data_IF_334197778945
#
_entry.id   IF_334197778945
#
_cell.length_a   1.000
_cell.length_b   1.000
_cell.length_c   1.000
_cell.angle_alpha   90.00
_cell.angle_beta   90.00
_cell.angle_gamma   90.00
#
_symmetry.space_group_name_H-M   'P 1'
#
loop_
_entity.id
_entity.type
_entity.pdbx_description
1 polymer ?
#
# COMPACT_ATOMS: atom_id res chain seq x y z
N UNK A 1 -25.06 -0.45 0.79
CA UNK A 1 -24.34 -0.43 -0.08
C UNK A 1 -24.52 -1.70 -0.85
N UNK A 2 -24.75 -1.23 -2.22
CA UNK A 2 -25.12 -2.57 -3.38
C UNK A 2 -23.88 -2.83 -3.91
N UNK A 3 -23.86 -4.12 -3.72
CA UNK A 3 -22.35 -5.00 -4.86
C UNK A 3 -22.64 -4.84 -6.16
N UNK A 4 -23.30 -3.96 -6.79
CA UNK A 4 -23.97 -3.57 -8.35
C UNK A 4 -22.41 -3.38 -9.17
N UNK A 5 -21.47 -2.48 -8.51
CA UNK A 5 -20.07 -1.77 -9.14
C UNK A 5 -19.22 -2.47 -8.80
N UNK A 6 -19.06 -3.66 -8.29
CA UNK A 6 -17.26 -4.13 -8.15
C UNK A 6 -17.34 -5.91 -9.01
N UNK A 7 -16.85 -5.72 -9.69
CA UNK A 7 -16.36 -6.74 -10.65
C UNK A 7 -14.98 -7.79 -10.19
N UNK A 8 -15.29 -8.82 -9.49
CA UNK A 8 -14.34 -9.64 -9.03
C UNK A 8 -13.51 -10.67 -10.30
N UNK A 9 -12.24 -10.11 -10.64
CA UNK A 9 -11.63 -10.76 -11.80
C UNK A 9 -10.72 -11.62 -11.02
N UNK A 10 -10.62 -12.99 -11.83
CA UNK A 10 -9.42 -13.95 -11.84
C UNK A 10 -8.19 -14.17 -12.85
N UNK A 11 -7.48 -14.50 -12.30
CA UNK A 11 -5.94 -14.63 -13.32
C UNK A 11 -6.59 -15.61 -14.22
N UNK A 12 -7.65 -16.45 -13.90
CA UNK A 12 -7.86 -17.40 -15.22
C UNK A 12 -9.57 -17.19 -15.71
N UNK A 13 -9.68 -16.26 -15.21
CA UNK A 13 -11.12 -15.90 -15.93
C UNK A 13 -10.72 -14.09 -16.03
N UNK A 14 -10.04 -14.09 -17.26
CA UNK A 14 -9.88 -12.10 -17.89
C UNK A 14 -11.08 -11.96 -17.52
N UNK A 15 -11.02 -11.00 -17.74
CA UNK A 15 -12.54 -9.88 -18.07
C UNK A 15 -12.86 -10.04 -19.44
N UNK A 16 -14.10 -10.36 -19.83
CA UNK A 16 -14.28 -10.41 -21.48
C UNK A 16 -14.40 -8.75 -21.60
N UNK A 17 -13.62 -8.56 -22.93
CA UNK A 17 -12.73 -7.28 -23.14
C UNK A 17 -12.23 -7.14 -24.87
N UNK A 18 -12.32 -6.04 -25.17
CA UNK A 18 -11.74 -6.03 -26.49
C UNK A 18 -10.04 -6.56 -26.46
N UNK A 19 -9.61 -7.18 -25.51
CA UNK A 19 -8.24 -7.33 -25.13
C UNK A 19 -7.86 -9.24 -26.06
N UNK A 20 -7.28 -9.29 -27.27
CA UNK A 20 -6.85 -10.67 -27.13
C UNK A 20 -6.38 -11.31 -26.55
N UNK A 21 -6.56 -12.27 -25.60
CA UNK A 21 -5.41 -12.74 -24.69
C UNK A 21 -4.91 -13.98 -25.50
N UNK A 22 -5.10 -14.65 -26.59
CA UNK A 22 -4.62 -15.84 -27.09
C UNK A 22 -2.96 -14.82 -27.90
N UNK A 23 -3.04 -13.72 -28.57
CA UNK A 23 -2.05 -12.87 -28.82
C UNK A 23 -1.00 -12.37 -27.77
N UNK A 24 -1.44 -12.05 -26.43
CA UNK A 24 -0.99 -11.23 -24.92
C UNK A 24 -0.18 -12.60 -24.64
N UNK A 25 -0.71 -13.98 -24.59
CA UNK A 25 0.15 -15.44 -24.01
C UNK A 25 1.46 -15.76 -24.69
N UNK A 26 1.00 -15.84 -26.04
CA UNK A 26 2.05 -16.25 -27.17
C UNK A 26 3.11 -14.81 -27.26
N UNK A 27 3.08 -13.61 -26.77
CA UNK A 27 3.89 -12.57 -26.51
C UNK A 27 5.35 -13.01 -26.07
N UNK A 28 6.84 -12.99 -26.61
CA UNK A 28 8.04 -13.86 -26.55
C UNK A 28 8.63 -12.35 -25.15
N UNK A 29 9.39 -12.63 -24.47
CA UNK A 29 9.72 -11.82 -23.67
C UNK A 29 10.61 -10.84 -24.80
N UNK A 30 11.42 -11.23 -25.77
CA UNK A 30 12.10 -10.48 -26.45
C UNK A 30 11.62 -9.54 -27.14
N UNK A 31 10.34 -9.76 -27.57
CA UNK A 31 9.19 -8.67 -28.21
C UNK A 31 8.64 -7.53 -27.35
N UNK A 32 8.43 -8.35 -25.91
CA UNK A 32 8.34 -7.17 -25.00
C UNK A 32 9.00 -6.36 -24.68
N UNK A 33 10.75 -6.60 -24.45
CA UNK A 33 11.80 -5.86 -24.43
C UNK A 33 11.87 -4.85 -25.54
N UNK A 34 11.46 -5.29 -27.04
CA UNK A 34 11.56 -4.31 -28.37
C UNK A 34 10.61 -3.60 -28.17
N UNK A 35 9.17 -3.82 -27.42
CA UNK A 35 8.10 -3.12 -27.66
C UNK A 35 8.65 -2.08 -26.02
N UNK A 36 8.98 -2.16 -25.16
CA UNK A 36 9.17 -1.07 -24.33
C UNK A 36 10.55 -0.31 -24.70
N UNK A 37 11.49 -0.51 -25.27
CA UNK A 37 12.61 0.10 -25.84
C UNK A 37 11.98 1.23 -26.82
N UNK A 38 10.82 0.43 -27.42
CA UNK A 38 10.83 1.71 -28.98
C UNK A 38 9.26 2.51 -28.03
N UNK A 39 9.13 2.46 -27.12
CA UNK A 39 8.09 2.89 -26.41
C UNK A 39 8.16 4.30 -25.85
N UNK A 40 8.15 5.34 -26.40
CA UNK A 40 8.55 7.18 -26.11
C UNK A 40 7.63 7.47 -24.55
N UNK A 41 6.75 6.30 -24.16
CA UNK A 41 6.44 6.85 -22.79
C UNK A 41 7.10 5.81 -21.53
N UNK A 42 7.66 4.70 -22.42
CA UNK A 42 8.58 3.84 -21.15
C UNK A 42 9.18 4.70 -20.58
N UNK A 43 9.54 4.79 -19.23
CA UNK A 43 10.27 5.73 -18.21
C UNK A 43 11.47 4.68 -17.97
N UNK A 44 12.72 4.51 -17.83
CA UNK A 44 13.40 3.55 -17.06
C UNK A 44 13.06 4.02 -15.66
N UNK A 45 12.71 2.63 -15.12
CA UNK A 45 12.65 2.70 -13.67
C UNK A 45 13.54 2.12 -12.83
N UNK A 46 14.99 2.78 -13.27
CA UNK A 46 15.86 3.01 -12.37
C UNK A 46 15.74 3.61 -10.98
N UNK A 47 14.39 2.79 -10.57
CA UNK A 47 14.91 3.07 -9.03
C UNK A 47 15.47 2.39 -8.08
N UNK A 48 16.06 3.00 -6.92
CA UNK A 48 17.33 1.81 -6.55
C UNK A 48 16.20 1.96 -4.85
N UNK A 49 15.66 0.46 -4.44
CA UNK A 49 14.96 -0.20 -3.55
C UNK A 49 15.56 -0.54 -2.68
N UNK A 50 17.03 0.26 -2.22
CA UNK A 50 17.79 -0.73 -1.16
C UNK A 50 17.33 -0.23 0.37
N UNK A 51 17.02 0.92 0.19
CA UNK A 51 16.57 1.97 1.11
C UNK A 51 14.62 1.24 1.67
N UNK A 52 14.51 1.07 0.19
CA UNK A 52 12.47 0.37 0.64
C UNK A 52 12.00 -0.06 2.05
N UNK A 53 11.20 0.35 2.92
CA UNK A 53 10.57 0.03 3.71
C UNK A 53 9.48 -0.53 3.26
N UNK A 54 9.28 -1.90 3.41
CA UNK A 54 7.82 -2.48 2.96
C UNK A 54 6.94 -2.47 4.34
N UNK A 55 6.11 -1.74 4.23
CA UNK A 55 5.33 -0.80 5.30
C UNK A 55 3.43 -1.80 4.87
N UNK A 56 3.45 -2.94 6.28
CA UNK A 56 2.23 -3.86 5.91
C UNK A 56 1.69 -2.75 6.88
N UNK A 57 0.58 -2.66 5.80
CA UNK A 57 -0.45 -2.10 7.27
C UNK A 57 -0.91 -3.04 8.06
N UNK A 58 -0.36 -2.58 9.64
CA UNK A 58 -0.99 -3.26 10.73
C UNK A 58 -2.25 -3.43 10.85
N UNK A 59 -3.24 -4.54 10.72
CA UNK A 59 -4.30 -4.38 11.49
C UNK A 59 -4.64 -3.60 12.94
N UNK A 60 -5.04 -2.48 12.70
CA UNK A 60 -5.49 -1.75 13.99
C UNK A 60 -6.96 -1.92 14.57
N UNK A 61 -6.78 -2.31 15.77
CA UNK A 61 -7.65 -3.04 16.98
C UNK A 61 -8.58 -1.70 17.78
N UNK A 62 -10.06 -2.02 17.07
CA UNK A 62 -11.19 -1.02 17.73
C UNK A 62 -10.96 -1.08 19.21
N UNK A 63 -10.73 0.10 19.85
CA UNK A 63 -10.90 0.15 21.32
C UNK A 63 -11.99 0.76 22.06
N UNK A 64 -11.90 1.28 22.97
CA UNK A 64 -12.70 2.19 23.86
C UNK A 64 -11.95 2.68 25.12
N UNK A 65 -11.32 3.75 24.84
CA UNK A 65 -10.23 4.59 25.70
C UNK A 65 -11.10 5.91 26.19
N UNK A 66 -10.72 6.53 27.24
CA UNK A 66 -10.81 7.96 27.56
C UNK A 66 -9.78 8.43 27.37
N UNK A 67 -9.73 9.69 26.80
CA UNK A 67 -9.29 10.99 26.56
C UNK A 67 -9.34 12.21 27.25
N UNK A 68 -8.25 12.74 27.47
CA UNK A 68 -8.85 14.21 27.79
C UNK A 68 -9.13 15.20 26.90
N UNK A 69 -10.07 15.82 27.18
CA UNK A 69 -11.40 17.63 26.21
C UNK A 69 -10.18 18.16 25.52
N UNK A 70 -9.15 18.67 26.25
CA UNK A 70 -8.39 19.25 25.25
C UNK A 70 -7.44 18.27 24.06
N UNK A 71 -7.06 17.16 24.45
CA UNK A 71 -6.42 16.56 23.71
C UNK A 71 -7.00 16.02 22.39
N UNK A 72 -8.58 15.66 22.92
CA UNK A 72 -9.28 15.16 21.69
C UNK A 72 -9.41 16.55 20.84
N UNK A 73 -9.29 17.77 21.20
CA UNK A 73 -10.24 18.92 20.69
C UNK A 73 -8.60 19.16 19.60
N UNK A 74 -7.50 19.32 20.13
CA UNK A 74 -6.40 19.53 19.35
C UNK A 74 -6.30 18.18 18.20
N UNK A 75 -6.42 17.21 18.36
CA UNK A 75 -6.58 16.51 17.21
C UNK A 75 -7.47 16.39 15.74
N UNK A 76 -8.79 16.92 16.66
CA UNK A 76 -10.21 17.53 16.05
C UNK A 76 -9.77 18.63 14.85
N UNK A 77 -8.81 19.09 15.73
CA UNK A 77 -9.04 20.86 15.13
C UNK A 77 -7.41 20.60 13.42
N UNK A 78 -7.45 19.68 13.55
CA UNK A 78 -6.49 19.31 11.89
C UNK A 78 -7.59 18.29 11.03
N UNK A 79 -8.92 18.34 11.25
CA UNK A 79 -9.80 17.79 10.11
C UNK A 79 -9.73 16.21 9.97
N UNK A 80 -10.18 15.87 9.14
CA UNK A 80 -10.74 14.45 9.04
C UNK A 80 -9.06 13.33 8.96
N UNK A 81 -8.91 12.21 9.64
CA UNK A 81 -7.95 11.54 10.52
C UNK A 81 -7.33 11.99 11.35
N UNK A 82 -8.15 12.33 12.34
CA UNK A 82 -7.36 12.91 13.14
C UNK A 82 -6.60 11.13 13.84
N UNK A 83 -7.90 10.04 14.31
CA UNK A 83 -7.44 9.42 15.03
C UNK A 83 -6.12 8.55 14.43
N UNK A 84 -5.64 8.84 12.93
CA UNK A 84 -4.78 8.31 12.69
C UNK A 84 -3.53 9.13 12.89
N UNK A 85 -3.15 10.42 13.30
CA UNK A 85 -2.37 11.17 13.63
C UNK A 85 -2.15 10.77 15.09
N UNK A 86 -3.16 10.81 15.84
CA UNK A 86 -2.83 10.21 17.24
C UNK A 86 -2.62 8.91 17.91
N UNK A 87 -3.06 7.64 16.77
CA UNK A 87 -2.25 6.57 16.41
C UNK A 87 -0.57 6.87 16.17
N UNK A 88 -0.10 7.69 14.95
CA UNK A 88 1.30 7.82 15.01
C UNK A 88 2.26 8.20 16.16
N UNK A 89 1.56 9.38 16.68
CA UNK A 89 2.07 9.91 18.26
C UNK A 89 1.98 8.56 18.92
N UNK A 90 1.49 7.96 19.27
CA UNK A 90 1.33 6.86 20.39
C UNK A 90 2.40 5.77 19.82
N UNK A 91 2.57 5.41 18.89
CA UNK A 91 3.38 4.54 17.76
C UNK A 91 4.87 5.05 18.18
N UNK A 92 4.90 6.96 17.50
CA UNK A 92 6.03 7.15 17.90
C UNK A 92 6.59 6.88 19.45
N UNK A 93 5.85 7.36 20.65
CA UNK A 93 6.29 6.81 21.82
C UNK A 93 6.64 5.95 22.22
N UNK A 94 6.36 4.69 21.22
CA UNK A 94 5.98 3.27 22.31
C UNK A 94 7.25 2.88 21.48
N UNK A 95 7.91 3.51 19.88
CA UNK A 95 9.14 3.54 19.49
C UNK A 95 10.55 3.88 20.42
N UNK A 96 10.13 4.96 20.77
CA UNK A 96 11.41 5.76 21.87
C UNK A 96 11.77 5.03 22.86
N UNK A 97 10.36 4.25 23.85
CA UNK A 97 10.55 3.59 24.91
C UNK A 97 10.91 2.10 24.86
N UNK A 98 10.38 1.59 23.38
CA UNK A 98 11.45 0.27 23.20
C UNK A 98 12.40 0.44 22.80
N UNK A 99 13.15 -0.24 23.37
CA UNK A 99 14.87 -0.56 23.33
C UNK A 99 15.09 -0.95 21.98
N UNK A 100 15.39 -0.83 21.12
CA UNK A 100 15.50 -2.16 19.97
C UNK A 100 15.85 -3.24 20.47
N UNK A 101 15.27 -4.53 20.77
CA UNK A 101 15.54 -5.86 21.23
C UNK A 101 16.15 -6.36 19.66
N UNK A 102 17.49 -6.05 19.87
CA UNK A 102 18.65 -6.69 18.30
C UNK A 102 17.50 -7.75 18.31
N UNK A 103 17.20 -8.46 16.90
CA UNK A 103 17.31 -9.95 16.89
C UNK A 103 18.26 -10.13 16.45
N UNK A 104 18.58 -11.17 16.92
CA UNK A 104 20.40 -11.85 16.60
C UNK A 104 19.40 -13.22 16.10
N UNK A 105 19.70 -12.42 14.75
CA UNK A 105 19.90 -13.51 12.97
C UNK A 105 20.61 -14.53 13.19
N UNK A 106 19.96 -15.57 14.01
CA UNK A 106 20.39 -17.25 13.80
C UNK A 106 21.19 -17.37 12.54
#
# INVERSE_FOLDING_TARGET
>A
MSEENITIVSRYEPIRGRTDWAALDALTDEQIEEAVRNDPDAVPLDIDWSDGVVVMPARKRAISIRIDEDVLDFFKSGGDGYQGRMNAVLRSYMLQKAKPKTKKRA
#
